data_IF_946620279127
#
_entry.id   IF_946620279127
#
_cell.length_a   1.000
_cell.length_b   1.000
_cell.length_c   1.000
_cell.angle_alpha   90.00
_cell.angle_beta   90.00
_cell.angle_gamma   90.00
#
_symmetry.space_group_name_H-M   'P 1'
#
loop_
_entity.id
_entity.type
_entity.pdbx_description
1 polymer ?
#
# COMPACT_ATOMS: atom_id res chain seq x y z
N UNK A 1 -21.91 20.46 -27.99
CA UNK A 1 -22.10 20.43 -26.53
C UNK A 1 -20.21 20.79 -25.89
N UNK A 2 -20.70 22.31 -25.33
CA UNK A 2 -18.88 22.44 -24.54
C UNK A 2 -18.76 21.42 -23.62
N UNK A 3 -17.86 20.19 -23.71
CA UNK A 3 -16.87 20.05 -22.72
C UNK A 3 -16.98 20.53 -21.57
N UNK A 4 -17.27 21.43 -20.71
CA UNK A 4 -16.43 22.15 -19.88
C UNK A 4 -14.88 21.34 -19.67
N UNK A 5 -13.80 22.01 -19.68
CA UNK A 5 -12.80 21.29 -19.64
C UNK A 5 -12.35 21.06 -17.52
N UNK A 6 -11.78 20.41 -17.31
CA UNK A 6 -12.28 19.78 -15.58
C UNK A 6 -11.42 20.85 -15.11
N UNK A 7 -11.73 21.37 -13.80
CA UNK A 7 -10.83 22.11 -13.57
C UNK A 7 -9.27 22.07 -12.71
N UNK A 8 -8.57 22.66 -12.41
CA UNK A 8 -7.19 22.52 -12.35
C UNK A 8 -7.25 21.89 -10.85
N UNK A 9 -8.33 22.53 -10.10
CA UNK A 9 -8.39 22.25 -8.37
C UNK A 9 -9.16 20.64 -8.76
N UNK A 10 -9.62 20.54 -9.25
CA UNK A 10 -10.68 19.16 -9.33
C UNK A 10 -9.56 18.09 -9.75
N UNK A 11 -8.41 18.21 -11.29
CA UNK A 11 -7.21 17.17 -11.30
C UNK A 11 -6.48 16.97 -10.00
N UNK A 12 -6.23 18.40 -9.71
CA UNK A 12 -5.26 18.28 -8.39
C UNK A 12 -5.63 17.47 -6.77
N UNK A 13 -7.00 17.83 -6.99
CA UNK A 13 -7.90 16.70 -5.91
C UNK A 13 -7.34 15.00 -5.63
N UNK A 14 -8.24 14.58 -7.20
CA UNK A 14 -7.77 13.71 -7.53
C UNK A 14 -6.53 13.07 -7.73
N UNK A 15 -5.40 13.76 -8.11
CA UNK A 15 -3.90 13.24 -8.17
C UNK A 15 -3.86 13.42 -7.11
N UNK A 16 -3.81 13.73 -5.91
CA UNK A 16 -3.56 14.08 -4.73
C UNK A 16 -4.18 12.69 -3.37
N UNK A 17 -5.41 12.46 -3.61
CA UNK A 17 -6.18 11.46 -2.99
C UNK A 17 -5.53 9.69 -3.52
N UNK A 18 -5.59 9.78 -4.69
CA UNK A 18 -4.64 8.72 -5.37
C UNK A 18 -3.28 9.03 -5.09
N UNK A 19 -2.70 9.80 -4.92
CA UNK A 19 -1.12 10.07 -4.46
C UNK A 19 -0.88 9.67 -3.18
N UNK A 20 -1.94 9.68 -2.59
CA UNK A 20 -1.91 9.72 -1.02
C UNK A 20 -2.45 8.19 -0.74
N UNK A 21 -3.53 7.74 -1.63
CA UNK A 21 -3.29 5.51 -1.02
C UNK A 21 -2.25 5.11 -1.55
N UNK A 22 -1.97 5.35 -3.05
CA UNK A 22 -0.48 5.11 -3.72
C UNK A 22 0.89 5.40 -2.16
N UNK A 23 0.87 6.01 -1.53
CA UNK A 23 2.35 6.25 -1.02
C UNK A 23 1.62 5.53 0.11
N UNK A 24 0.11 5.60 0.97
CA UNK A 24 0.15 4.25 2.01
C UNK A 24 0.38 3.11 1.69
N UNK A 25 0.03 2.57 0.21
CA UNK A 25 0.01 1.25 -0.11
C UNK A 25 2.07 0.95 0.13
N UNK A 26 2.75 1.85 -0.57
CA UNK A 26 4.42 1.64 -0.91
C UNK A 26 4.33 1.91 0.83
N UNK A 27 4.00 2.81 1.56
CA UNK A 27 4.59 2.71 3.13
C UNK A 27 4.21 1.29 3.69
N UNK A 28 3.24 0.50 3.20
CA UNK A 28 2.61 -0.93 3.89
C UNK A 28 3.88 -2.05 3.48
N UNK A 29 4.61 -1.81 2.27
CA UNK A 29 4.97 -2.44 1.61
C UNK A 29 6.37 -2.67 2.73
N UNK A 30 6.77 -1.84 3.41
CA UNK A 30 8.21 -1.52 4.76
C UNK A 30 7.76 -1.35 5.75
N UNK A 31 6.74 -2.01 6.27
CA UNK A 31 5.93 -2.25 7.98
C UNK A 31 6.86 -2.72 8.81
N UNK A 32 7.00 -4.31 8.15
CA UNK A 32 7.72 -5.13 8.54
C UNK A 32 9.29 -5.27 8.27
N UNK A 33 9.58 -5.04 7.60
CA UNK A 33 11.43 -5.19 6.99
C UNK A 33 12.09 -4.20 8.46
N UNK A 34 11.91 -2.96 8.41
CA UNK A 34 12.69 -2.34 9.17
C UNK A 34 13.04 -2.78 10.37
N UNK A 35 11.61 -3.38 11.37
CA UNK A 35 11.36 -4.30 12.34
C UNK A 35 11.88 -5.33 12.81
N UNK A 36 12.83 -6.64 11.58
CA UNK A 36 13.40 -7.73 11.52
C UNK A 36 14.18 -8.00 12.62
N UNK A 37 15.19 -7.02 12.51
CA UNK A 37 15.71 -7.01 14.29
C UNK A 37 15.27 -7.46 15.62
N UNK A 38 13.95 -6.35 15.64
CA UNK A 38 13.30 -6.51 17.05
C UNK A 38 12.34 -7.87 17.25
N UNK A 39 12.06 -8.23 15.52
CA UNK A 39 10.51 -9.42 15.62
C UNK A 39 11.58 -10.49 15.37
N UNK A 40 12.94 -10.47 15.27
CA UNK A 40 13.89 -11.96 15.27
C UNK A 40 14.06 -11.91 16.62
N UNK A 41 14.32 -11.48 17.56
CA UNK A 41 14.53 -11.67 18.83
C UNK A 41 13.13 -12.02 19.83
N UNK A 42 11.96 -11.50 19.14
CA UNK A 42 10.65 -11.09 20.00
C UNK A 42 10.09 -12.82 19.72
N UNK A 43 10.63 -13.14 18.40
CA UNK A 43 9.91 -14.45 18.07
C UNK A 43 10.62 -15.53 18.12
N UNK A 44 12.08 -15.17 18.68
CA UNK A 44 12.98 -16.55 17.91
C UNK A 44 13.18 -16.97 17.01
N UNK A 45 12.71 -16.34 15.76
CA UNK A 45 13.27 -16.87 14.11
C UNK A 45 14.19 -16.20 14.00
N UNK A 46 14.93 -16.98 12.93
CA UNK A 46 15.96 -16.52 11.53
C UNK A 46 15.49 -15.48 10.49
N UNK A 47 16.34 -14.69 9.84
CA UNK A 47 15.82 -13.61 9.05
C UNK A 47 15.49 -14.24 7.80
N UNK A 48 15.55 -15.64 7.73
CA UNK A 48 14.99 -16.55 6.25
C UNK A 48 13.96 -16.90 6.74
N UNK A 49 13.25 -16.68 8.04
CA UNK A 49 11.84 -17.00 7.91
C UNK A 49 10.71 -15.62 8.02
N UNK A 50 11.89 -14.24 8.38
CA UNK A 50 11.31 -13.25 8.36
C UNK A 50 10.94 -12.22 7.22
N UNK A 51 12.06 -13.09 6.38
CA UNK A 51 12.24 -12.69 4.51
C UNK A 51 11.48 -13.66 4.29
N UNK A 52 10.23 -14.47 4.01
CA UNK A 52 9.03 -15.33 3.81
C UNK A 52 8.15 -14.14 3.67
N UNK A 53 7.95 -12.86 4.96
CA UNK A 53 6.72 -12.43 5.35
C UNK A 53 6.61 -11.59 3.80
N UNK A 54 7.52 -10.41 3.67
CA UNK A 54 7.66 -9.56 2.22
C UNK A 54 7.46 -10.64 1.09
N UNK A 55 7.96 -12.03 1.27
CA UNK A 55 7.75 -12.87 -0.37
C UNK A 55 6.39 -13.37 -0.30
N UNK A 56 5.92 -13.55 0.66
CA UNK A 56 4.66 -14.24 0.93
C UNK A 56 3.37 -13.05 0.57
N UNK A 57 3.74 -11.44 0.93
CA UNK A 57 3.32 -10.92 0.66
C UNK A 57 3.27 -10.40 -1.10
N UNK A 58 4.11 -9.88 -1.44
CA UNK A 58 4.19 -9.76 -3.26
C UNK A 58 3.98 -10.89 -4.10
N UNK A 59 4.22 -12.17 -3.52
CA UNK A 59 4.02 -13.43 -4.02
C UNK A 59 1.95 -13.24 -4.25
N UNK A 60 1.19 -13.41 -3.17
CA UNK A 60 0.25 -13.19 -2.83
C UNK A 60 -0.58 -11.62 -3.85
N UNK A 61 0.06 -10.27 -3.76
CA UNK A 61 -0.02 -9.14 -4.50
C UNK A 61 0.18 -9.31 -5.88
N UNK A 62 1.08 -9.63 -6.80
CA UNK A 62 1.66 -10.20 -8.09
C UNK A 62 0.35 -11.15 -8.67
N UNK A 63 -0.06 -12.40 -8.20
CA UNK A 63 -0.91 -13.15 -8.13
C UNK A 63 -2.03 -12.82 -8.10
N UNK A 64 -2.72 -12.06 -7.61
CA UNK A 64 -4.06 -11.54 -7.17
C UNK A 64 -4.35 -10.69 -8.40
N UNK A 65 -2.81 -9.46 -8.64
CA UNK A 65 -3.06 -8.36 -9.25
C UNK A 65 -3.55 -8.73 -10.94
N UNK A 66 -3.61 -9.37 -11.28
CA UNK A 66 -4.25 -10.50 -12.74
C UNK A 66 -5.57 -10.26 -12.62
N UNK A 67 -5.90 -10.77 -11.38
CA UNK A 67 -7.96 -10.29 -11.34
C UNK A 67 -8.26 -9.28 -10.86
N UNK A 68 -7.56 -8.34 -10.26
CA UNK A 68 -7.85 -6.94 -9.64
C UNK A 68 -8.29 -6.23 -10.84
N UNK A 69 -7.58 -6.29 -11.86
CA UNK A 69 -8.44 -5.79 -13.45
C UNK A 69 -9.78 -5.67 -13.86
N UNK A 70 -9.72 -6.55 -13.84
CA UNK A 70 -11.34 -7.54 -13.93
C UNK A 70 -12.47 -6.87 -13.07
N UNK A 71 -11.95 -6.98 -11.33
CA UNK A 71 -12.00 -6.50 -10.66
C UNK A 71 -12.89 -4.77 -10.91
N UNK A 72 -11.72 -4.03 -11.03
CA UNK A 72 -12.00 -2.44 -11.02
C UNK A 72 -13.01 -2.97 -12.21
N UNK A 73 -12.69 -3.28 -13.49
CA UNK A 73 -13.77 -3.11 -14.76
C UNK A 73 -15.03 -3.25 -14.03
N UNK A 74 -15.25 -4.60 -13.17
CA UNK A 74 -16.56 -4.69 -12.48
C UNK A 74 -17.52 -3.72 -11.57
N UNK A 75 -16.19 -3.55 -10.56
CA UNK A 75 -17.16 -2.99 -9.46
C UNK A 75 -16.77 -1.59 -9.16
N UNK A 76 -16.19 -0.84 -10.34
CA UNK A 76 -15.39 0.00 -10.70
C UNK A 76 -14.37 0.30 -9.47
N UNK A 77 -13.04 1.15 -10.35
CA UNK A 77 -11.65 1.63 -9.99
C UNK A 77 -12.11 2.05 -8.27
N UNK A 78 -12.74 3.16 -7.82
CA UNK A 78 -12.71 3.71 -6.27
C UNK A 78 -13.00 2.67 -5.58
N UNK A 79 -14.38 1.87 -5.45
CA UNK A 79 -14.46 0.80 -4.68
C UNK A 79 -13.45 -0.57 -4.59
N UNK A 80 -13.19 -0.77 -5.31
CA UNK A 80 -12.09 -1.82 -5.49
C UNK A 80 -10.80 -1.27 -4.34
N UNK A 81 -10.74 0.10 -4.95
CA UNK A 81 -9.39 0.59 -4.42
C UNK A 81 -9.79 1.05 -2.54
N UNK A 82 -10.79 1.50 -2.38
CA UNK A 82 -11.09 1.71 -0.79
C UNK A 82 -11.07 -0.10 -0.19
N UNK A 83 -11.72 -0.70 -0.79
CA UNK A 83 -11.60 -1.99 0.00
C UNK A 83 -10.21 -3.03 0.11
N UNK A 84 -9.44 -2.80 -1.07
CA UNK A 84 -8.03 -2.78 -1.43
C UNK A 84 -7.29 -1.86 0.08
N UNK A 85 -7.68 -0.96 0.13
CA UNK A 85 -7.09 0.02 1.22
C UNK A 85 -7.35 -0.61 3.09
N UNK A 86 -8.70 -0.64 2.91
CA UNK A 86 -8.75 -1.29 3.79
C UNK A 86 -8.45 -2.68 4.20
N UNK A 87 -8.14 -3.64 3.52
CA UNK A 87 -8.26 -5.43 3.74
C UNK A 87 -6.23 -5.07 3.97
N UNK A 88 -5.38 -4.27 3.09
CA UNK A 88 -4.36 -3.85 3.63
C UNK A 88 -4.16 -3.10 4.93
N UNK A 89 -4.81 -2.49 5.52
CA UNK A 89 -4.44 -1.45 6.86
C UNK A 89 -5.14 -2.31 7.65
N UNK A 90 -6.20 -2.86 7.32
CA UNK A 90 -6.36 -4.08 8.83
C UNK A 90 -5.09 -5.51 8.73
N UNK A 91 -5.00 -5.67 8.00
CA UNK A 91 -4.03 -7.04 8.09
C UNK A 91 -2.77 -6.45 8.65
N UNK A 92 -1.71 -5.19 8.42
CA UNK A 92 -1.04 -4.69 9.10
C UNK A 92 -1.19 -4.32 10.55
N UNK A 93 -2.67 -3.41 10.82
CA UNK A 93 -2.96 -3.15 12.14
C UNK A 93 -2.94 -4.68 13.01
N UNK A 94 -3.35 -5.36 12.66
CA UNK A 94 -3.49 -6.76 13.40
C UNK A 94 -2.12 -7.52 13.10
N UNK A 95 -0.70 -7.04 12.76
CA UNK A 95 0.24 -7.81 13.24
C UNK A 95 1.01 -7.18 14.57
N UNK A 96 0.47 -6.07 14.73
CA UNK A 96 0.72 -5.36 16.26
C UNK A 96 -0.17 -5.97 17.41
N UNK A 97 -0.82 -7.53 17.48
CA UNK A 97 -1.88 -7.82 17.99
C UNK A 97 -1.10 -9.54 18.00
N UNK A 98 -0.60 -9.85 17.54
CA UNK A 98 0.05 -11.11 16.98
C UNK A 98 0.80 -11.80 17.86
N UNK A 99 0.95 -12.62 18.85
CA UNK A 99 1.93 -13.61 19.58
C UNK A 99 2.85 -14.61 19.55
N UNK A 100 2.67 -14.89 18.07
CA UNK A 100 3.06 -15.91 17.55
C UNK A 100 4.21 -15.46 15.97
N UNK A 101 5.05 -16.28 15.67
CA UNK A 101 5.26 -15.93 14.41
C UNK A 101 4.30 -16.18 13.07
N UNK A 102 3.86 -16.98 13.54
CA UNK A 102 3.12 -18.03 12.20
C UNK A 102 1.71 -16.85 12.31
N UNK A 103 1.56 -16.36 12.97
CA UNK A 103 0.25 -15.28 12.93
C UNK A 103 0.25 -14.13 11.72
N UNK A 104 1.70 -13.82 11.73
CA UNK A 104 2.32 -12.57 10.28
C UNK A 104 1.65 -13.97 9.08
N UNK A 105 2.19 -14.60 8.70
CA UNK A 105 2.06 -15.32 7.15
C UNK A 105 0.90 -15.11 6.88
N UNK A 106 -0.47 -15.26 7.53
CA UNK A 106 -2.23 -15.00 7.02
C UNK A 106 -1.95 -13.79 6.80
N UNK A 107 -1.36 -13.25 7.68
CA UNK A 107 -1.82 -11.37 7.20
C UNK A 107 -0.56 -10.84 6.63
N UNK A 108 0.49 -11.29 6.06
CA UNK A 108 1.33 -10.89 4.70
C UNK A 108 0.33 -11.36 3.75
N UNK A 109 -0.21 -12.73 3.62
CA UNK A 109 -0.81 -12.93 2.19
C UNK A 109 -1.67 -12.45 2.12
N UNK A 110 -3.09 -12.23 3.53
CA UNK A 110 -4.40 -11.10 3.22
C UNK A 110 -3.77 -9.41 2.80
N UNK A 111 -2.66 -8.89 3.68
CA UNK A 111 -2.26 -7.67 2.61
C UNK A 111 -1.84 -7.75 1.33
N UNK A 112 -1.38 -8.74 0.71
CA UNK A 112 -0.95 -8.75 -0.11
C UNK A 112 -1.68 -8.77 -1.13
N UNK A 113 -3.12 -9.67 -0.73
CA UNK A 113 -4.48 -9.52 -2.02
C UNK A 113 -4.55 -8.05 -1.75
N UNK A 114 -5.25 -7.26 -0.17
CA UNK A 114 -5.20 -5.62 -0.62
C UNK A 114 -4.59 -4.78 -0.98
N UNK A 115 -3.32 -5.51 -1.65
CA UNK A 115 -2.23 -4.26 -2.27
C UNK A 115 -2.43 -4.19 -3.45
N UNK A 116 -3.01 -5.92 -4.32
CA UNK A 116 -2.84 -6.03 -5.71
C UNK A 116 -3.67 -5.03 -6.18
N UNK A 117 -4.84 -4.87 -5.63
CA UNK A 117 -5.48 -3.24 -6.77
C UNK A 117 -5.11 -2.08 -6.73
N UNK A 118 -4.13 -1.69 -5.94
CA UNK A 118 -3.63 -0.28 -6.10
C UNK A 118 -3.46 0.04 -7.39
N UNK A 119 -2.24 -0.82 -8.66
CA UNK A 119 -2.43 -0.53 -9.64
C UNK A 119 -3.44 -0.07 -10.38
N UNK A 120 -4.17 -1.21 -10.73
CA UNK A 120 -4.98 -1.45 -11.57
C UNK A 120 -6.06 0.06 -11.47
N UNK A 121 -6.61 -0.10 -10.30
CA UNK A 121 -7.48 1.12 -9.62
C UNK A 121 -6.83 2.45 -10.17
N UNK A 122 -5.84 2.66 -9.61
CA UNK A 122 -4.87 3.95 -9.19
C UNK A 122 -4.94 4.45 -10.84
N UNK A 123 -4.64 3.81 -11.78
CA UNK A 123 -4.49 4.20 -12.96
C UNK A 123 -5.54 4.48 -13.83
N UNK A 124 -6.84 3.33 -13.35
CA UNK A 124 -7.73 3.59 -13.71
C UNK A 124 -8.71 5.04 -13.29
N UNK A 125 -8.34 5.32 -12.18
CA UNK A 125 -9.10 6.31 -11.72
C UNK A 125 -8.39 7.67 -12.32
N UNK A 126 -6.87 7.56 -12.21
CA UNK A 126 -6.22 9.02 -12.89
C UNK A 126 -6.49 9.27 -14.36
N UNK A 127 -6.61 7.97 -15.28
CA UNK A 127 -6.96 8.17 -16.53
C UNK A 127 -8.79 8.32 -16.45
N UNK A 128 -9.38 8.24 -15.98
CA UNK A 128 -10.77 8.33 -16.12
C UNK A 128 -11.41 9.72 -15.35
N UNK A 129 -10.32 10.38 -14.41
CA UNK A 129 -11.29 11.94 -13.79
C UNK A 129 -10.28 12.58 -13.93
N UNK A 130 -8.68 12.83 -14.78
CA UNK A 130 -7.68 13.49 -14.79
C UNK A 130 -7.78 14.21 -16.62
N UNK A 131 -7.83 15.45 -16.75
CA UNK A 131 -8.04 15.80 -17.96
C UNK A 131 -6.57 15.34 -18.77
N UNK A 132 -6.71 15.21 -20.26
CA UNK A 132 -5.48 14.20 -20.76
C UNK A 132 -4.49 15.68 -20.89
N UNK A 133 -4.40 16.87 -20.48
CA UNK A 133 -3.21 17.33 -20.69
C UNK A 133 -1.94 17.32 -19.71
N UNK A 134 -3.03 16.82 -18.54
CA UNK A 134 -2.25 16.77 -17.16
C UNK A 134 -1.99 15.01 -17.37
N UNK A 135 -2.23 14.18 -17.97
CA UNK A 135 -1.87 12.22 -17.29
C UNK A 135 -0.67 12.54 -16.97
N UNK A 136 0.17 13.22 -17.56
CA UNK A 136 1.68 12.85 -17.39
C UNK A 136 2.33 13.46 -16.08
N UNK A 137 1.66 14.60 -15.75
CA UNK A 137 1.87 15.34 -14.20
C UNK A 137 1.25 14.34 -13.24
N UNK A 138 -0.09 13.52 -13.60
CA UNK A 138 -0.89 12.53 -12.85
C UNK A 138 0.03 11.20 -12.56
N UNK A 139 0.57 10.43 -13.38
CA UNK A 139 1.73 9.53 -13.29
C UNK A 139 2.77 9.92 -12.52
N UNK A 140 3.40 11.17 -12.92
CA UNK A 140 4.58 11.70 -12.38
C UNK A 140 4.56 11.29 -10.67
N UNK A 141 3.39 12.58 -10.52
CA UNK A 141 3.05 12.31 -8.70
C UNK A 141 2.23 11.09 -7.97
N UNK A 142 1.51 10.23 -8.65
CA UNK A 142 1.32 8.98 -8.28
C UNK A 142 2.85 8.21 -8.40
N UNK A 143 3.66 7.99 -9.13
CA UNK A 143 4.93 7.46 -8.89
C UNK A 143 5.72 8.09 -7.79
N UNK A 144 6.22 9.51 -7.66
CA UNK A 144 6.57 10.11 -6.43
C UNK A 144 6.17 10.08 -5.44
N UNK A 145 4.58 9.70 -5.25
CA UNK A 145 4.51 9.20 -4.34
C UNK A 145 4.55 8.10 -3.31
N UNK A 146 4.66 7.19 -4.20
CA UNK A 146 5.09 6.09 -4.24
C UNK A 146 6.12 5.78 -3.43
N UNK A 147 7.33 6.36 -3.61
CA UNK A 147 8.28 6.34 -3.83
C UNK A 147 8.82 6.99 -2.14
N UNK A 148 7.95 8.02 -1.93
CA UNK A 148 7.89 8.52 -0.65
C UNK A 148 7.42 7.82 0.45
N UNK A 149 6.09 7.18 0.01
CA UNK A 149 5.71 6.42 1.05
C UNK A 149 6.96 5.21 1.43
N UNK A 150 7.69 4.74 0.68
CA UNK A 150 9.23 4.06 0.95
C UNK A 150 10.03 4.67 1.57
N UNK A 151 10.39 6.03 1.31
CA UNK A 151 11.56 6.65 1.80
C UNK A 151 10.33 6.87 3.34
N UNK A 152 9.33 7.46 3.89
CA UNK A 152 9.26 7.65 4.99
C UNK A 152 8.95 6.77 5.72
N UNK A 153 8.32 5.23 5.85
CA UNK A 153 8.13 4.05 6.28
C UNK A 153 9.30 3.85 6.93
N UNK A 154 10.52 3.65 6.73
CA UNK A 154 11.25 3.20 7.70
C UNK A 154 12.02 4.02 9.03
N UNK A 155 11.61 5.61 8.65
CA UNK A 155 11.94 6.41 9.54
C UNK A 155 11.00 6.69 10.23
N UNK A 156 10.10 6.43 10.36
CA UNK A 156 8.98 6.64 11.27
C UNK A 156 8.91 5.42 11.60
N UNK A 157 8.43 4.09 11.45
CA UNK A 157 8.65 2.50 12.09
C UNK A 157 10.08 3.34 13.54
N UNK A 158 10.78 3.03 12.88
CA UNK A 158 12.61 3.15 13.81
C UNK A 158 12.42 4.14 14.88
N UNK A 159 11.46 5.55 14.42
CA UNK A 159 11.43 6.42 15.34
C UNK A 159 10.45 5.83 16.28
N UNK A 160 9.23 5.44 16.10
CA UNK A 160 7.95 4.87 16.93
C UNK A 160 8.77 4.05 17.76
N UNK A 161 9.65 2.91 17.07
CA UNK A 161 10.36 1.84 18.07
C UNK A 161 11.24 2.13 18.97
N UNK A 162 11.73 3.07 18.79
CA UNK A 162 12.88 3.93 19.63
C UNK A 162 12.31 4.48 20.67
N UNK A 163 11.45 5.12 20.40
CA UNK A 163 10.56 5.82 21.88
C UNK A 163 9.91 5.23 22.21
N UNK A 164 9.26 3.71 22.14
CA UNK A 164 8.34 2.76 22.78
C UNK A 164 9.67 1.97 23.42
N UNK A 165 10.77 1.76 23.12
CA UNK A 165 11.67 1.58 24.13
C UNK A 165 12.23 2.28 25.01
N UNK A 166 12.62 3.16 25.07
CA UNK A 166 12.45 4.14 25.86
C UNK A 166 11.68 4.16 27.49
N UNK A 167 10.79 3.82 26.79
CA UNK A 167 9.51 3.81 28.24
C UNK A 167 9.01 2.69 29.03
N UNK A 168 10.12 1.59 28.87
CA UNK A 168 10.05 0.26 29.35
C UNK A 168 11.66 0.05 29.81
#
# INVERSE_FOLDING_TARGET
MSVLAPSLRRDAQVMGLVGLAHASSHFFHLVLPPLFPILKLEFDVSYAQLGLLPGLFFAASGITQIISGFLVDHFGARRVLLVGLLLLSISMALCGLVTEFWMLIPLAVIGGIGNSVFHPADLAILTDKVSQPRLGRAYGIHALAGNTGWAVAPVFLLTVAQVSYLRT
#
